data_IF_783391422619
#
_entry.id   IF_783391422619
#
_cell.length_a   1.000
_cell.length_b   1.000
_cell.length_c   1.000
_cell.angle_alpha   90.00
_cell.angle_beta   90.00
_cell.angle_gamma   90.00
#
_symmetry.space_group_name_H-M   'P 1'
#
loop_
_entity.id
_entity.type
_entity.pdbx_description
1 polymer ?
#
# COMPACT_ATOMS: atom_id res chain seq x y z
N UNK A 1 -2.00 -27.44 -12.26
CA UNK A 1 -2.31 -26.77 -10.86
C UNK A 1 -1.75 -25.18 -10.84
N UNK A 2 -1.89 -24.33 -11.57
CA UNK A 2 -1.45 -22.82 -11.25
C UNK A 2 -2.35 -22.25 -10.62
N UNK A 3 -2.50 -21.91 -9.38
CA UNK A 3 -2.54 -20.65 -8.44
C UNK A 3 -1.21 -20.21 -7.43
N UNK A 4 -0.75 -19.84 -7.52
CA UNK A 4 -0.21 -19.00 -5.90
C UNK A 4 0.79 -18.08 -5.72
N UNK A 5 0.95 -17.35 -7.31
CA UNK A 5 2.40 -16.44 -7.49
C UNK A 5 1.48 -14.82 -8.21
N UNK A 6 0.07 -14.98 -8.37
CA UNK A 6 -0.43 -13.39 -8.68
C UNK A 6 -0.82 -12.77 -7.44
N UNK A 7 -1.28 -13.88 -6.21
CA UNK A 7 -1.34 -12.83 -4.77
C UNK A 7 -0.79 -12.56 -3.90
N UNK A 8 0.76 -12.56 -4.03
CA UNK A 8 1.62 -12.23 -3.71
C UNK A 8 2.48 -10.78 -4.36
N UNK A 9 2.12 -11.02 -5.27
CA UNK A 9 2.73 -9.97 -6.29
C UNK A 9 1.79 -8.92 -6.44
N UNK A 10 0.53 -8.93 -6.25
CA UNK A 10 -0.52 -7.53 -6.18
C UNK A 10 -0.06 -6.80 -5.27
N UNK A 11 -0.07 -7.59 -3.77
CA UNK A 11 -0.07 -6.97 -3.00
C UNK A 11 1.41 -6.31 -3.07
N UNK A 12 2.66 -6.69 -3.50
CA UNK A 12 4.06 -6.55 -3.25
C UNK A 12 3.95 -4.82 -4.17
N UNK A 13 3.51 -4.90 -5.63
CA UNK A 13 3.32 -3.95 -6.37
C UNK A 13 2.61 -3.06 -5.74
N UNK A 14 1.44 -2.90 -4.67
CA UNK A 14 0.74 -1.80 -4.36
C UNK A 14 1.16 -1.68 -3.16
N UNK A 15 2.31 -2.00 -2.02
CA UNK A 15 3.46 -2.01 -1.62
C UNK A 15 4.24 -0.54 -2.22
N UNK A 16 4.46 -1.66 -3.24
CA UNK A 16 5.70 -0.45 -3.96
C UNK A 16 5.49 0.59 -4.44
N UNK A 17 3.89 1.22 -4.90
CA UNK A 17 3.43 1.81 -5.15
C UNK A 17 3.37 3.51 -4.13
N UNK A 18 3.12 2.89 -2.81
CA UNK A 18 2.75 3.48 -1.93
C UNK A 18 3.79 4.27 -1.11
N UNK A 19 5.11 3.27 -1.14
CA UNK A 19 6.24 2.90 -0.63
C UNK A 19 7.01 4.72 -1.10
N UNK A 20 6.91 3.94 -2.51
CA UNK A 20 7.84 5.36 -3.61
C UNK A 20 7.08 7.01 -3.70
N UNK A 21 5.60 6.59 -3.09
CA UNK A 21 4.38 7.51 -3.33
C UNK A 21 5.08 8.72 -1.78
N UNK A 22 5.69 7.88 -0.54
CA UNK A 22 5.95 8.53 0.61
C UNK A 22 7.45 8.45 0.87
N UNK A 23 7.79 7.94 0.13
CA UNK A 23 9.08 8.30 0.44
C UNK A 23 9.80 9.59 -0.97
N UNK A 24 9.98 9.24 -2.20
CA UNK A 24 9.86 10.52 -3.05
C UNK A 24 9.37 11.75 -2.61
N UNK A 25 8.34 11.60 -2.22
CA UNK A 25 7.13 12.63 -2.22
C UNK A 25 7.32 13.72 -3.43
N UNK A 26 6.92 13.13 -4.59
CA UNK A 26 7.09 13.53 -5.64
C UNK A 26 5.85 14.81 -6.00
N UNK A 27 4.65 15.31 -5.32
CA UNK A 27 3.93 16.09 -5.37
C UNK A 27 4.55 17.01 -3.96
N UNK A 28 4.39 18.33 -4.39
CA UNK A 28 3.87 19.59 -3.23
C UNK A 28 3.63 19.69 -1.95
N UNK A 29 2.40 18.68 -2.12
CA UNK A 29 1.76 18.24 -1.08
C UNK A 29 0.73 17.14 -1.11
N UNK A 30 -0.18 16.40 -0.71
CA UNK A 30 -1.34 15.37 -0.69
C UNK A 30 -0.63 13.84 -0.86
N UNK A 31 0.92 13.42 -0.72
CA UNK A 31 1.14 12.70 -1.62
C UNK A 31 1.34 11.17 -0.86
N UNK A 32 0.50 11.29 0.59
CA UNK A 32 -0.09 10.08 1.24
C UNK A 32 -1.69 9.73 0.67
N UNK A 33 -2.51 11.24 0.72
CA UNK A 33 -3.58 11.04 0.02
C UNK A 33 -3.70 10.50 -1.39
N UNK A 34 -2.70 11.13 -2.24
CA UNK A 34 -2.69 10.70 -3.72
C UNK A 34 -2.10 8.91 -4.11
N UNK A 35 -0.92 8.33 -3.33
CA UNK A 35 -0.18 7.24 -3.00
C UNK A 35 -1.29 6.31 -2.60
N UNK A 36 -2.33 6.67 -1.82
CA UNK A 36 -3.32 5.40 -0.99
C UNK A 36 -3.84 5.25 -1.99
N UNK A 37 -4.48 6.78 -2.79
CA UNK A 37 -5.62 6.43 -4.08
C UNK A 37 -5.39 5.11 -4.85
N UNK A 38 -4.04 5.31 -5.36
CA UNK A 38 -3.29 4.86 -6.27
C UNK A 38 -3.30 3.21 -6.48
N UNK A 39 -3.05 3.18 -4.48
CA UNK A 39 -2.66 1.81 -4.12
C UNK A 39 -4.12 0.94 -4.32
N UNK A 40 -4.93 1.65 -3.73
CA UNK A 40 -5.97 1.27 -2.90
C UNK A 40 -7.02 0.72 -4.57
N UNK A 41 -7.22 1.83 -5.41
CA UNK A 41 -7.49 1.63 -6.97
C UNK A 41 -6.85 0.65 -7.55
N UNK A 42 -5.66 0.57 -7.67
CA UNK A 42 -4.91 -1.05 -8.14
C UNK A 42 -4.75 -2.02 -6.98
N UNK A 43 -5.20 -1.80 -5.96
CA UNK A 43 -5.92 -3.34 -5.56
C UNK A 43 -7.21 -3.93 -6.05
N UNK A 44 -8.00 -2.93 -5.88
CA UNK A 44 -9.61 -3.13 -6.09
C UNK A 44 -9.79 -3.20 -7.91
N UNK A 45 -9.03 -2.93 -8.46
CA UNK A 45 -9.26 -3.41 -10.39
C UNK A 45 -8.27 -4.69 -10.27
N UNK A 46 -7.82 -5.37 -9.13
CA UNK A 46 -7.22 -6.46 -8.97
C UNK A 46 -8.09 -7.41 -8.13
N UNK A 47 -9.13 -6.84 -7.72
CA UNK A 47 -10.34 -7.75 -7.40
C UNK A 47 -9.18 -8.15 -5.65
N UNK A 48 -8.83 -7.54 -4.88
CA UNK A 48 -8.52 -7.37 -3.96
C UNK A 48 -8.48 -6.20 -3.16
N UNK A 49 -9.92 -5.73 -2.76
CA UNK A 49 -10.21 -4.38 -2.52
C UNK A 49 -9.45 -4.28 -0.77
N UNK A 50 -9.08 -2.86 -0.30
CA UNK A 50 -8.51 -2.64 0.86
C UNK A 50 -9.40 -1.43 1.90
N UNK A 51 -9.69 -2.04 2.63
CA UNK A 51 -10.16 -1.15 4.13
C UNK A 51 -9.40 -1.16 4.79
N UNK A 52 -8.74 0.27 5.05
CA UNK A 52 -8.04 0.97 6.26
C UNK A 52 -8.75 2.14 7.07
N UNK A 53 -8.18 1.89 8.16
CA UNK A 53 -8.94 3.01 8.96
C UNK A 53 -7.97 4.06 8.51
N UNK A 54 -8.42 5.55 8.99
CA UNK A 54 -7.35 6.23 8.86
C UNK A 54 -6.36 6.64 9.39
N UNK A 55 -6.26 5.63 11.07
CA UNK A 55 -5.48 6.32 11.92
C UNK A 55 -4.18 5.44 11.43
N UNK A 56 -4.82 4.01 11.09
CA UNK A 56 -3.89 3.07 10.97
C UNK A 56 -2.89 3.67 9.24
N UNK A 57 -3.84 4.00 8.39
CA UNK A 57 -3.20 4.81 7.14
C UNK A 57 -2.05 5.81 7.63
N UNK A 58 -2.27 6.20 8.74
CA UNK A 58 -1.50 7.69 9.28
C UNK A 58 0.21 7.00 9.72
N UNK A 59 0.01 6.38 10.45
CA UNK A 59 0.78 5.38 11.68
C UNK A 59 1.53 4.82 10.14
N UNK A 60 0.88 4.14 9.65
CA UNK A 60 2.27 3.65 8.61
C UNK A 60 2.88 4.46 7.75
N UNK A 61 2.18 5.49 7.54
CA UNK A 61 2.73 6.89 6.62
C UNK A 61 3.58 7.55 7.17
N UNK A 62 3.70 7.22 8.54
CA UNK A 62 5.06 7.93 9.03
C UNK A 62 6.02 6.54 10.09
N UNK A 63 5.22 5.71 10.01
CA UNK A 63 6.82 4.63 10.04
C UNK A 63 7.84 4.73 8.65
N UNK A 64 6.81 4.44 7.43
CA UNK A 64 7.68 4.64 6.13
C UNK A 64 8.55 5.67 5.80
N UNK A 65 7.86 6.90 6.50
CA UNK A 65 9.13 8.17 6.27
C UNK A 65 10.28 8.20 7.23
N UNK A 66 9.61 7.52 8.51
CA UNK A 66 10.85 7.29 9.36
C UNK A 66 11.68 6.62 9.14
N UNK A 67 11.51 5.84 7.68
CA UNK A 67 12.19 4.65 7.17
C UNK A 67 12.64 3.21 7.87
N UNK A 68 11.28 3.33 9.19
CA UNK A 68 11.02 2.12 10.27
C UNK A 68 9.89 1.06 9.03
N UNK A 69 9.30 1.34 8.58
CA UNK A 69 8.73 0.44 7.90
C UNK A 69 9.01 0.20 6.07
N UNK A 70 9.58 -0.91 5.58
CA UNK A 70 10.07 -1.71 4.38
C UNK A 70 8.61 -2.46 3.70
N UNK A 71 9.24 -2.47 2.17
CA UNK A 71 8.11 -3.07 1.52
C UNK A 71 7.48 -4.06 2.04
N UNK A 72 7.80 -4.98 2.50
CA UNK A 72 7.38 -6.17 3.42
C UNK A 72 6.60 -6.01 4.74
N UNK A 73 6.84 -4.74 5.53
CA UNK A 73 5.87 -4.39 6.58
C UNK A 73 4.98 -3.54 5.57
N UNK A 74 4.74 -2.77 4.68
CA UNK A 74 3.34 -2.28 3.86
C UNK A 74 2.74 -3.11 3.58
N UNK A 75 3.50 -4.53 2.84
CA UNK A 75 2.89 -5.34 1.81
C UNK A 75 2.02 -6.02 3.16
N UNK A 76 2.76 -6.59 4.34
CA UNK A 76 1.81 -7.19 5.50
C UNK A 76 0.12 -6.23 5.67
N UNK A 77 0.71 -4.70 6.19
CA UNK A 77 -0.66 -4.22 6.20
C UNK A 77 -1.30 -3.78 5.19
N UNK A 78 -1.24 -3.67 4.04
CA UNK A 78 -2.04 -3.71 3.14
C UNK A 78 -2.76 -5.12 3.11
N UNK A 79 -2.39 -6.26 3.11
CA UNK A 79 -2.76 -7.56 3.40
C UNK A 79 -3.79 -7.70 4.28
N UNK A 80 -3.41 -7.13 5.79
CA UNK A 80 -4.55 -7.01 7.16
C UNK A 80 -5.54 -6.21 6.66
N UNK A 81 -5.79 -5.12 5.86
CA UNK A 81 -6.47 -4.38 5.35
C UNK A 81 -7.33 -5.04 4.21
N UNK A 82 -6.61 -6.19 3.58
CA UNK A 82 -7.88 -6.74 2.58
C UNK A 82 -9.45 -7.07 2.96
N UNK A 83 -10.02 -6.79 2.21
CA UNK A 83 -11.98 -7.31 2.35
C UNK A 83 -12.01 -8.49 1.54
N UNK A 84 -12.61 -9.33 1.57
CA UNK A 84 -12.86 -10.28 1.35
C UNK A 84 -13.94 -10.04 -0.06
#
# INVERSE_FOLDING_TARGET
MLRRHNYEETVSRAATFLHTALLLRPFTDYNLVIGWACTSQYMHVSGQPLQAKDDDLYELAQEVRAQEADLRTIAQRLESWRTE
#
